data_IF_697996565208
#
_entry.id   IF_697996565208
#
_cell.length_a   1.000
_cell.length_b   1.000
_cell.length_c   1.000
_cell.angle_alpha   90.00
_cell.angle_beta   90.00
_cell.angle_gamma   90.00
#
_symmetry.space_group_name_H-M   'P 1'
#
loop_
_entity.id
_entity.type
_entity.pdbx_description
1 polymer ?
#
# COMPACT_ATOMS: atom_id res chain seq x y z
N UNK A 1 -18.17 3.73 -14.80
CA UNK A 1 -16.74 3.90 -15.15
C UNK A 1 -16.04 3.39 -13.37
N UNK A 2 -15.75 1.52 -13.31
CA UNK A 2 -15.25 1.33 -12.15
C UNK A 2 -13.93 2.09 -11.92
N UNK A 3 -12.74 1.98 -12.56
CA UNK A 3 -11.42 2.35 -12.48
C UNK A 3 -11.58 3.89 -11.78
N UNK A 4 -12.69 4.71 -12.66
CA UNK A 4 -13.11 6.21 -11.95
C UNK A 4 -13.14 6.09 -10.73
N UNK A 5 -14.15 5.23 -10.23
CA UNK A 5 -14.95 5.01 -8.89
C UNK A 5 -13.78 4.79 -7.98
N UNK A 6 -13.32 3.64 -8.00
CA UNK A 6 -12.53 3.12 -7.11
C UNK A 6 -10.56 3.86 -7.37
N UNK A 7 -10.59 4.65 -8.02
CA UNK A 7 -9.50 5.45 -8.19
C UNK A 7 -9.75 6.49 -7.03
N UNK A 8 -10.84 6.95 -7.07
CA UNK A 8 -11.40 8.15 -6.35
C UNK A 8 -11.22 7.68 -4.55
N UNK A 9 -11.74 6.35 -4.45
CA UNK A 9 -11.86 5.65 -3.17
C UNK A 9 -10.41 5.88 -2.85
N UNK A 10 -9.70 5.13 -3.45
CA UNK A 10 -8.08 4.72 -2.91
C UNK A 10 -7.96 5.87 -2.74
N UNK A 11 -7.51 6.97 -3.31
CA UNK A 11 -6.75 8.53 -3.42
C UNK A 11 -7.49 8.69 -1.70
N UNK A 12 -8.94 9.15 -1.86
CA UNK A 12 -9.14 9.98 -0.62
C UNK A 12 -8.78 8.36 0.62
N UNK A 13 -8.85 6.81 0.71
CA UNK A 13 -8.79 6.18 1.70
C UNK A 13 -6.84 6.73 2.12
N UNK A 14 -6.26 6.92 1.35
CA UNK A 14 -5.12 7.15 1.16
C UNK A 14 -4.69 9.20 1.86
N UNK A 15 -5.66 9.47 1.98
CA UNK A 15 -5.40 11.12 2.57
C UNK A 15 -6.34 11.04 3.56
N UNK A 16 -6.62 10.35 4.02
CA UNK A 16 -7.52 10.49 5.46
C UNK A 16 -6.02 9.20 6.36
N UNK A 17 -5.41 7.89 5.32
CA UNK A 17 -3.99 7.48 6.17
C UNK A 17 -3.21 8.50 6.23
N UNK A 18 -2.99 10.17 5.59
CA UNK A 18 -2.21 10.73 5.52
C UNK A 18 -2.45 11.53 6.77
N UNK A 19 -3.57 12.00 6.62
CA UNK A 19 -4.05 13.26 7.84
C UNK A 19 -4.22 12.23 9.35
N UNK A 20 -4.50 11.16 9.35
CA UNK A 20 -4.75 10.20 10.72
C UNK A 20 -4.31 8.91 10.80
N UNK A 21 -2.82 8.83 10.93
CA UNK A 21 -2.04 7.84 10.68
C UNK A 21 -2.33 6.97 12.29
N UNK A 22 -2.54 5.48 12.06
CA UNK A 22 -2.59 5.21 13.60
C UNK A 22 -1.62 4.99 14.47
N UNK A 23 -1.19 5.79 15.28
CA UNK A 23 -0.24 5.31 15.90
C UNK A 23 0.45 4.53 16.85
N UNK A 24 -0.23 3.51 17.09
CA UNK A 24 -0.56 2.42 17.90
C UNK A 24 -0.95 0.63 17.36
N UNK A 25 -0.06 -0.20 17.36
CA UNK A 25 -0.48 -1.40 17.27
C UNK A 25 -2.26 -2.17 17.44
N UNK A 26 -2.52 -2.26 18.76
CA UNK A 26 -3.70 -1.81 19.08
C UNK A 26 -4.84 -0.84 18.82
N UNK A 27 -5.36 0.06 17.50
CA UNK A 27 -5.99 -0.03 17.20
C UNK A 27 -6.66 -0.63 16.67
N UNK A 28 -8.51 -0.44 16.54
CA UNK A 28 -9.34 -0.87 15.74
C UNK A 28 -8.81 -0.83 14.11
N UNK A 29 -8.40 0.19 13.67
CA UNK A 29 -7.89 0.78 12.05
C UNK A 29 -6.55 0.84 11.54
N UNK A 30 -6.07 0.46 10.81
CA UNK A 30 -4.60 0.41 10.38
C UNK A 30 -4.25 -0.93 9.36
N UNK A 31 -2.91 -0.98 8.51
CA UNK A 31 -2.72 -1.84 7.81
C UNK A 31 -2.24 -3.47 8.69
N UNK A 32 -3.21 -4.55 8.85
CA UNK A 32 -3.41 -5.79 9.57
C UNK A 32 -2.57 -6.87 9.06
N UNK A 33 -1.94 -6.97 8.50
CA UNK A 33 -0.97 -8.28 8.21
C UNK A 33 -0.41 -8.50 9.01
N UNK A 34 0.04 -9.80 9.05
CA UNK A 34 0.54 -10.42 10.55
C UNK A 34 1.82 -9.75 10.86
N UNK A 35 2.79 -9.36 9.77
CA UNK A 35 4.41 -9.29 9.24
C UNK A 35 4.31 -7.01 9.71
N UNK A 36 2.89 -6.94 9.64
CA UNK A 36 2.92 -5.40 9.89
C UNK A 36 2.66 -5.45 11.48
N UNK A 37 2.22 -6.23 12.31
CA UNK A 37 1.95 -6.35 13.69
C UNK A 37 2.94 -7.17 14.57
N UNK A 38 4.03 -7.37 14.14
CA UNK A 38 5.30 -7.84 14.95
C UNK A 38 5.79 -7.00 15.59
N UNK A 39 6.22 -5.69 15.50
CA UNK A 39 6.38 -4.18 16.14
C UNK A 39 6.02 -3.47 16.05
N UNK A 40 5.82 -1.89 17.19
CA UNK A 40 5.09 -0.87 16.55
C UNK A 40 6.29 0.17 15.78
N UNK A 41 7.48 -0.25 15.02
CA UNK A 41 8.08 0.67 14.33
C UNK A 41 7.55 -0.04 12.74
N UNK A 42 7.22 -1.52 13.01
CA UNK A 42 7.35 -2.17 11.69
C UNK A 42 5.85 -2.27 11.31
N UNK A 43 4.60 -2.11 12.04
CA UNK A 43 3.70 -1.12 12.19
C UNK A 43 3.30 0.21 11.69
N UNK A 44 4.17 1.24 11.84
CA UNK A 44 4.37 2.49 11.57
C UNK A 44 4.66 2.43 10.34
N UNK A 45 5.38 1.87 9.89
CA UNK A 45 6.68 1.62 8.85
C UNK A 45 5.38 1.20 7.79
N UNK A 46 4.73 0.20 8.10
CA UNK A 46 4.01 -0.41 7.25
C UNK A 46 2.72 0.19 6.93
N UNK A 47 2.09 1.10 7.58
CA UNK A 47 1.08 2.21 7.39
C UNK A 47 1.79 3.50 6.31
N UNK A 48 2.95 4.02 6.50
CA UNK A 48 3.63 4.75 6.02
C UNK A 48 3.62 4.70 4.31
N UNK A 49 3.87 3.33 4.47
CA UNK A 49 4.04 2.20 2.99
C UNK A 49 2.76 2.48 2.45
N UNK A 50 1.76 1.87 3.12
CA UNK A 50 1.07 1.56 2.60
C UNK A 50 -0.02 2.76 2.00
N UNK A 51 -0.29 4.08 2.92
CA UNK A 51 -0.61 5.33 2.76
C UNK A 51 -0.25 5.87 1.38
N UNK A 52 1.33 5.57 0.84
CA UNK A 52 2.26 6.00 -0.72
C UNK A 52 1.58 5.39 -1.42
N UNK A 53 1.68 4.08 -1.08
CA UNK A 53 1.49 2.68 -2.17
C UNK A 53 -0.23 3.09 -2.80
N UNK A 54 -0.89 3.09 -1.44
CA UNK A 54 -2.54 3.56 -1.98
C UNK A 54 -2.66 4.88 -2.82
N UNK A 55 -2.30 6.20 -2.16
CA UNK A 55 -1.91 6.88 -3.44
C UNK A 55 -1.47 7.26 -4.83
N UNK A 56 -0.33 6.57 -5.03
CA UNK A 56 0.25 5.87 -6.25
C UNK A 56 -0.46 4.60 -6.80
N UNK A 57 -1.15 4.24 -6.83
CA UNK A 57 -2.04 3.11 -7.25
C UNK A 57 -3.11 3.39 -7.67
N UNK A 58 -4.00 4.19 -6.81
CA UNK A 58 -5.12 4.49 -6.85
C UNK A 58 -5.31 5.92 -7.64
N UNK A 59 -4.31 7.02 -7.68
CA UNK A 59 -3.71 7.91 -8.42
C UNK A 59 -4.09 7.68 -10.31
N UNK A 60 -3.33 6.73 -10.47
CA UNK A 60 -2.88 5.90 -11.58
C UNK A 60 -4.09 5.42 -12.19
N UNK A 61 -4.89 4.49 -11.09
CA UNK A 61 -6.12 3.93 -11.68
C UNK A 61 -6.72 4.93 -11.89
N UNK A 62 -7.10 6.26 -11.19
CA UNK A 62 -8.13 6.79 -11.54
C UNK A 62 -7.53 7.72 -12.45
N UNK A 63 -6.37 8.43 -12.73
CA UNK A 63 -5.93 9.03 -13.91
C UNK A 63 -6.58 7.69 -15.56
N UNK A 64 -6.63 6.67 -15.64
CA UNK A 64 -7.02 5.16 -16.48
C UNK A 64 -8.58 5.62 -16.74
N UNK A 65 -9.13 5.79 -15.39
CA UNK A 65 -10.75 5.48 -15.64
C UNK A 65 -11.14 6.98 -16.17
N UNK A 66 -10.08 8.65 -15.66
CA UNK A 66 -10.24 9.63 -15.95
C UNK A 66 -10.55 9.63 -17.70
N UNK A 67 -9.15 9.11 -18.25
CA UNK A 67 -8.88 9.54 -19.37
C UNK A 67 -10.26 8.50 -20.33
N UNK A 68 -10.48 7.04 -19.84
CA UNK A 68 -11.53 6.10 -20.34
C UNK A 68 -12.97 7.20 -20.46
N UNK A 69 -12.76 7.48 -19.70
CA UNK A 69 -14.72 8.70 -19.53
C UNK A 69 -14.24 9.65 -20.57
N UNK A 70 -13.25 10.46 -20.97
CA UNK A 70 -13.13 11.34 -21.83
C UNK A 70 -12.84 10.90 -22.96
N UNK A 71 -12.64 9.64 -23.23
CA UNK A 71 -12.35 9.60 -24.73
C UNK A 71 -14.16 8.62 -24.88
N UNK A 72 -15.00 8.41 -23.66
CA UNK A 72 -16.68 8.19 -23.91
C UNK A 72 -16.06 6.47 -24.14
N UNK A 73 -15.21 5.89 -23.70
CA UNK A 73 -15.07 4.36 -23.85
C UNK A 73 -15.79 4.05 -22.56
N UNK A 74 -17.21 4.29 -22.47
CA UNK A 74 -18.06 3.94 -21.26
C UNK A 74 -18.56 2.33 -20.93
N UNK A 75 -18.36 1.70 -22.48
CA UNK A 75 -19.37 0.43 -22.54
C UNK A 75 -18.24 -0.55 -22.15
N UNK A 76 -16.94 -0.36 -21.48
CA UNK A 76 -16.08 -1.88 -21.14
C UNK A 76 -16.43 -2.45 -19.58
N UNK A 77 -17.54 -2.16 -19.15
CA UNK A 77 -17.74 -2.36 -17.62
C UNK A 77 -17.13 -4.10 -17.51
N UNK A 78 -17.26 -4.99 -18.06
CA UNK A 78 -16.81 -6.04 -17.96
C UNK A 78 -15.17 -6.37 -18.11
N UNK A 79 -15.24 -5.67 -18.70
CA UNK A 79 -13.60 -5.10 -18.97
C UNK A 79 -12.55 -5.17 -17.29
N UNK A 80 -13.07 -4.00 -17.06
CA UNK A 80 -13.38 -3.01 -15.97
C UNK A 80 -13.17 -3.82 -14.58
N UNK A 81 -14.20 -4.54 -14.76
CA UNK A 81 -14.62 -5.71 -13.44
C UNK A 81 -13.38 -6.75 -13.50
N UNK A 82 -13.00 -7.01 -14.57
CA UNK A 82 -11.79 -8.21 -14.69
C UNK A 82 -10.74 -7.22 -14.03
N UNK A 83 -9.76 -6.23 -14.84
CA UNK A 83 -8.45 -5.86 -14.55
C UNK A 83 -8.77 -5.18 -13.32
N UNK A 84 -10.17 -4.63 -12.67
CA UNK A 84 -9.51 -4.10 -11.37
C UNK A 84 -8.99 -4.34 -10.50
N UNK A 85 -8.78 -5.96 -10.28
CA UNK A 85 -8.16 -6.95 -9.74
C UNK A 85 -6.32 -6.88 -9.72
N UNK A 86 -5.97 -6.52 -10.81
CA UNK A 86 -4.41 -6.44 -10.88
C UNK A 86 -3.49 -4.73 -9.97
N UNK A 87 -4.33 -3.72 -9.99
CA UNK A 87 -4.08 -2.61 -9.18
C UNK A 87 -3.87 -2.82 -7.72
N UNK A 88 -5.36 -3.55 -7.24
CA UNK A 88 -5.32 -4.42 -6.02
C UNK A 88 -4.59 -5.18 -5.58
N UNK A 89 -3.94 -6.61 -6.36
CA UNK A 89 -3.05 -7.04 -5.92
C UNK A 89 -1.91 -6.42 -6.19
N UNK A 90 -1.49 -5.38 -6.95
CA UNK A 90 -0.19 -4.80 -6.98
C UNK A 90 -0.15 -4.32 -5.52
N UNK A 91 -0.91 -3.68 -4.99
CA UNK A 91 -0.98 -2.61 -3.78
C UNK A 91 -0.75 -3.77 -2.73
N UNK A 92 -1.32 -5.03 -2.69
CA UNK A 92 -0.86 -5.74 -1.50
C UNK A 92 0.08 -6.34 -1.77
N UNK A 93 0.67 -6.94 -2.97
CA UNK A 93 2.16 -7.51 -2.65
C UNK A 93 2.79 -6.34 -2.51
N UNK A 94 2.95 -5.31 -3.12
CA UNK A 94 4.63 -4.32 -2.87
C UNK A 94 4.16 -3.72 -1.54
N UNK A 95 3.00 -3.64 -0.99
CA UNK A 95 2.99 -3.14 0.68
C UNK A 95 3.95 -4.34 1.51
N UNK A 96 3.16 -5.59 1.50
CA UNK A 96 3.70 -6.86 1.98
C UNK A 96 4.98 -6.75 1.74
N UNK A 97 5.84 -6.68 0.36
CA UNK A 97 7.10 -7.09 0.01
C UNK A 97 7.71 -5.80 0.93
N UNK A 98 7.61 -4.81 1.00
CA UNK A 98 8.40 -3.36 1.63
C UNK A 98 8.40 -3.65 3.09
N UNK A 99 7.39 -4.60 3.67
CA UNK A 99 7.40 -4.74 5.38
C UNK A 99 7.97 -6.02 5.87
N UNK A 100 8.15 -6.83 4.54
CA UNK A 100 9.03 -7.74 4.66
C UNK A 100 10.81 -7.61 4.87
N UNK A 101 11.06 -6.72 4.00
CA UNK A 101 12.81 -5.84 3.71
C UNK A 101 12.65 -5.25 4.98
N UNK A 102 11.74 -4.44 5.04
CA UNK A 102 11.86 -3.63 6.61
C UNK A 102 12.14 -4.62 7.53
N UNK A 103 11.38 -5.70 7.72
CA UNK A 103 11.10 -6.64 8.84
C UNK A 103 12.80 -7.08 8.81
N UNK A 104 13.50 -7.76 8.03
CA UNK A 104 14.35 -8.06 8.07
C UNK A 104 16.14 -7.36 8.02
N UNK A 105 15.63 -6.20 7.64
CA UNK A 105 16.78 -5.15 8.06
C UNK A 105 17.11 -5.02 9.93
N UNK A 106 15.45 -4.80 10.20
CA UNK A 106 15.00 -4.90 11.77
C UNK A 106 15.67 -6.05 12.56
N UNK A 107 16.05 -7.28 12.13
CA UNK A 107 16.30 -8.59 12.61
C UNK A 107 17.51 -8.26 13.59
N UNK A 108 17.39 -8.42 14.79
CA UNK A 108 19.06 -8.17 15.58
C UNK A 108 20.23 -8.88 15.06
N UNK A 109 19.34 -10.13 15.06
CA UNK A 109 20.58 -11.16 14.48
C UNK A 109 21.38 -10.48 12.94
N UNK A 110 20.64 -9.75 12.30
CA UNK A 110 21.44 -9.36 11.16
C UNK A 110 22.32 -8.09 11.63
N UNK A 111 21.89 -7.43 12.28
CA UNK A 111 22.52 -6.22 12.81
C UNK A 111 23.62 -6.37 13.32
N UNK A 112 23.80 -7.59 14.39
CA UNK A 112 25.02 -8.60 15.07
C UNK A 112 25.70 -8.70 13.53
N UNK A 113 25.48 -9.24 12.45
CA UNK A 113 26.27 -9.56 11.53
C UNK A 113 26.94 -8.45 10.76
N UNK A 114 26.48 -7.69 10.28
CA UNK A 114 26.98 -6.57 9.99
C UNK A 114 27.47 -6.33 11.02
N UNK A 115 27.75 -5.66 11.66
CA UNK A 115 28.42 -4.61 13.02
C UNK A 115 29.66 -5.20 13.33
N UNK A 116 29.35 -7.01 13.19
CA UNK A 116 30.72 -7.79 12.75
C UNK A 116 31.42 -7.65 11.67
N UNK A 117 31.32 -7.94 10.23
CA UNK A 117 31.86 -7.67 9.12
C UNK A 117 32.15 -6.16 9.00
N UNK A 118 32.11 -5.05 9.55
CA UNK A 118 32.05 -4.23 9.33
C UNK A 118 33.85 -3.48 10.44
N UNK A 119 33.90 -4.67 11.26
CA UNK A 119 34.85 -4.54 12.60
C UNK A 119 36.22 -5.25 12.65
N UNK A 120 35.80 -6.32 11.25
CA UNK A 120 36.96 -6.85 10.51
C UNK A 120 37.67 -5.97 9.25
#
# INVERSE_FOLDING_TARGET
>A
MIFYTCGWMMVILAIVYTIYPSKKLHYKYGYRTPRARENEKTFRFAQKCARNMLFLVGGITLLIGFLLKTFGMTQFFILEFLFIVIPIATFFYLVERKIEIFADQTNPIREEMTNETIND
#
